data_IF_606010952216
#
_entry.id   IF_606010952216
#
_cell.length_a   1.000
_cell.length_b   1.000
_cell.length_c   1.000
_cell.angle_alpha   90.00
_cell.angle_beta   90.00
_cell.angle_gamma   90.00
#
_symmetry.space_group_name_H-M   'P 1'
#
loop_
_entity.id
_entity.type
_entity.pdbx_description
1 polymer ?
#
# COMPACT_ATOMS: atom_id res chain seq x y z
N UNK A 1 -13.00 -22.71 -0.83
CA UNK A 1 -11.94 -23.05 0.02
C UNK A 1 -12.47 -23.05 1.39
N UNK A 2 -11.59 -24.19 2.29
CA UNK A 2 -12.27 -23.97 3.67
C UNK A 2 -11.51 -22.82 4.30
N UNK A 3 -10.02 -22.10 3.74
CA UNK A 3 -9.95 -20.65 4.29
C UNK A 3 -10.87 -19.68 4.38
N UNK A 4 -11.88 -19.94 3.46
CA UNK A 4 -12.56 -18.76 3.06
C UNK A 4 -13.89 -18.62 4.06
N UNK A 5 -14.13 -19.48 4.45
CA UNK A 5 -14.84 -19.88 5.40
C UNK A 5 -15.05 -19.48 7.03
N UNK A 6 -13.49 -20.18 7.60
CA UNK A 6 -13.17 -19.74 8.83
C UNK A 6 -12.86 -17.90 8.96
N UNK A 7 -12.64 -17.12 7.94
CA UNK A 7 -12.68 -15.70 8.12
C UNK A 7 -13.59 -14.67 7.42
N UNK A 8 -14.84 -15.33 7.18
CA UNK A 8 -16.25 -14.22 6.68
C UNK A 8 -16.31 -13.18 7.72
N UNK A 9 -15.73 -12.12 7.66
CA UNK A 9 -15.59 -10.55 8.64
C UNK A 9 -16.05 -9.68 8.13
N UNK A 10 -16.11 -9.57 6.41
CA UNK A 10 -17.38 -8.33 6.12
C UNK A 10 -18.47 -8.14 6.78
N UNK A 11 -19.00 -6.92 7.18
CA UNK A 11 -20.25 -6.44 7.61
C UNK A 11 -20.91 -5.54 6.24
N UNK A 12 -21.90 -5.40 6.46
CA UNK A 12 -23.10 -5.32 4.96
C UNK A 12 -22.74 -3.26 5.78
N UNK A 13 -22.74 -3.23 6.76
CA UNK A 13 -23.05 -1.63 7.24
C UNK A 13 -21.41 -1.57 8.61
N UNK A 14 -20.82 -0.61 8.56
CA UNK A 14 -19.90 -0.36 8.82
C UNK A 14 -19.92 0.09 10.89
N UNK A 15 -21.37 0.80 10.64
CA UNK A 15 -21.89 1.22 12.22
C UNK A 15 -22.27 -0.06 13.04
N UNK A 16 -23.64 -0.32 12.24
CA UNK A 16 -24.45 -1.38 12.76
C UNK A 16 -23.23 -3.15 12.81
N UNK A 17 -22.62 -2.97 12.26
CA UNK A 17 -22.10 -4.25 12.09
C UNK A 17 -21.76 -5.62 11.68
N UNK A 18 -23.64 -5.55 10.61
CA UNK A 18 -23.91 -7.04 10.70
C UNK A 18 -23.40 -7.99 9.56
N UNK A 19 -22.61 -9.30 10.02
CA UNK A 19 -21.97 -9.60 8.96
C UNK A 19 -22.35 -10.24 7.89
N UNK A 20 -22.08 -10.28 6.70
CA UNK A 20 -22.51 -10.51 5.15
C UNK A 20 -22.39 -12.12 5.31
N UNK A 21 -21.82 -12.62 5.87
CA UNK A 21 -21.22 -14.14 5.87
C UNK A 21 -21.04 -14.76 4.98
N UNK A 22 -20.52 -14.08 3.10
CA UNK A 22 -19.72 -14.53 2.35
C UNK A 22 -19.12 -13.46 1.56
N UNK A 23 -18.45 -12.24 2.58
CA UNK A 23 -17.49 -11.63 2.50
C UNK A 23 -17.38 -10.83 1.39
N UNK A 24 -19.15 -10.57 0.72
CA UNK A 24 -19.52 -9.40 -0.02
C UNK A 24 -19.73 -8.57 0.38
N UNK A 25 -19.92 -7.14 -0.57
CA UNK A 25 -19.04 -7.29 -1.74
C UNK A 25 -17.43 -7.03 -2.16
N UNK A 26 -17.22 -7.60 -3.22
CA UNK A 26 -15.72 -6.98 -3.59
C UNK A 26 -15.27 -5.83 -3.86
N UNK A 27 -14.09 -5.21 -3.51
CA UNK A 27 -13.85 -3.98 -4.31
C UNK A 27 -13.57 -3.83 -5.54
N UNK A 28 -14.42 -3.64 -6.94
CA UNK A 28 -13.91 -4.05 -8.12
C UNK A 28 -13.63 -2.80 -8.93
N UNK A 29 -11.79 -2.68 -9.37
CA UNK A 29 -11.94 -1.59 -10.05
C UNK A 29 -11.18 -1.99 -11.75
N UNK A 30 -11.99 -1.40 -12.56
CA UNK A 30 -11.65 -1.62 -14.21
C UNK A 30 -10.99 -0.46 -14.63
N UNK A 31 -10.28 -1.30 -15.76
CA UNK A 31 -9.61 -0.76 -16.36
C UNK A 31 -9.85 -1.02 -18.24
N UNK A 32 -10.19 -0.34 -19.45
CA UNK A 32 -10.42 -0.74 -20.77
C UNK A 32 -9.13 -0.33 -21.21
N UNK A 33 -8.52 -1.76 -21.88
CA UNK A 33 -7.59 -1.49 -22.29
C UNK A 33 -7.58 -2.26 -24.16
N UNK A 34 -6.94 -1.37 -24.69
CA UNK A 34 -7.09 -2.44 -26.34
C UNK A 34 -6.89 -3.90 -26.12
N UNK A 35 -7.41 -4.94 -27.67
CA UNK A 35 -7.62 -6.02 -27.43
C UNK A 35 -8.52 -6.84 -26.79
N UNK A 36 -8.08 -7.90 -26.89
CA UNK A 36 -9.18 -9.40 -27.30
C UNK A 36 -9.68 -10.14 -25.72
N UNK A 37 -8.22 -9.86 -24.50
CA UNK A 37 -7.89 -10.78 -23.68
C UNK A 37 -8.53 -9.51 -22.45
N UNK A 38 -9.48 -10.40 -21.71
CA UNK A 38 -9.39 -9.96 -20.07
C UNK A 38 -8.24 -10.83 -19.31
N UNK A 39 -8.09 -9.38 -18.11
CA UNK A 39 -7.01 -9.80 -17.40
C UNK A 39 -7.63 -9.24 -16.07
N UNK A 40 -7.54 -10.54 -15.07
CA UNK A 40 -7.81 -9.67 -13.69
C UNK A 40 -6.63 -10.28 -12.83
N UNK A 41 -6.76 -9.30 -11.89
CA UNK A 41 -6.11 -9.35 -10.40
C UNK A 41 -6.97 -9.67 -9.42
N UNK A 42 -6.70 -10.68 -8.65
CA UNK A 42 -7.46 -10.97 -7.22
C UNK A 42 -5.97 -10.41 -5.80
N UNK A 43 -6.47 -9.61 -5.11
CA UNK A 43 -5.47 -9.00 -4.06
C UNK A 43 -6.27 -9.19 -2.79
N UNK A 44 -6.14 -10.42 -1.96
CA UNK A 44 -6.60 -10.63 -0.74
C UNK A 44 -6.17 -9.67 0.18
N UNK A 45 -6.53 -9.27 1.05
CA UNK A 45 -5.91 -7.55 1.68
C UNK A 45 -6.53 -8.17 3.26
N UNK A 46 -5.95 -7.87 4.28
CA UNK A 46 -6.00 -7.89 5.65
C UNK A 46 -6.77 -6.47 6.47
N UNK A 47 -7.79 -6.58 6.52
CA UNK A 47 -8.03 -5.20 7.36
C UNK A 47 -7.06 -4.10 8.34
N UNK A 48 -6.68 -5.19 8.76
CA UNK A 48 -5.27 -4.48 9.86
C UNK A 48 -4.57 -4.11 9.66
N UNK A 49 -3.64 -3.69 8.18
CA UNK A 49 -2.88 -3.45 7.61
C UNK A 49 -3.92 -2.46 6.63
N UNK A 50 -4.77 -2.69 6.36
CA UNK A 50 -5.82 -1.63 5.02
C UNK A 50 -5.72 -0.79 6.55
N UNK A 51 -6.43 -0.41 7.87
CA UNK A 51 -6.02 0.60 8.46
C UNK A 51 -5.13 1.31 8.66
N UNK A 52 -4.14 1.19 8.59
CA UNK A 52 -2.61 1.59 8.93
C UNK A 52 -2.24 2.21 8.02
N UNK A 53 -2.85 2.41 6.28
CA UNK A 53 -2.94 3.45 5.30
C UNK A 53 -2.85 4.50 5.93
N UNK A 54 -1.96 5.35 5.03
CA UNK A 54 -1.98 6.88 5.38
C UNK A 54 -1.87 7.80 4.08
N UNK A 55 -2.50 9.18 4.24
CA UNK A 55 -2.28 9.64 2.60
C UNK A 55 -2.01 11.02 3.84
N UNK A 56 -0.95 11.73 2.89
CA UNK A 56 -0.60 12.94 3.13
C UNK A 56 -0.68 14.00 2.30
N UNK A 57 -0.75 15.37 2.43
CA UNK A 57 -0.82 15.87 1.41
C UNK A 57 0.61 17.26 1.48
N UNK A 58 1.45 17.30 0.65
CA UNK A 58 2.83 17.64 0.71
C UNK A 58 2.36 18.75 0.05
N UNK A 59 3.44 19.82 0.81
CA UNK A 59 4.00 20.97 -0.44
C UNK A 59 4.94 20.65 -1.07
N UNK A 60 5.37 21.52 -2.01
CA UNK A 60 5.94 21.30 -3.15
C UNK A 60 7.52 21.82 -2.25
N UNK A 61 7.41 22.18 -1.14
CA UNK A 61 8.80 22.86 -0.60
C UNK A 61 9.31 21.62 0.25
N UNK A 62 8.44 20.97 0.33
CA UNK A 62 8.72 19.52 1.28
C UNK A 62 9.75 18.57 0.21
N UNK A 63 9.65 18.63 -0.74
CA UNK A 63 10.59 17.60 -1.57
C UNK A 63 10.53 16.23 -1.42
N UNK A 64 11.92 16.11 -1.94
CA UNK A 64 11.77 14.37 -1.80
C UNK A 64 12.36 13.67 -0.57
N UNK A 65 12.76 14.75 0.41
CA UNK A 65 12.68 14.49 2.19
C UNK A 65 11.50 14.39 2.51
N UNK A 66 10.21 15.30 2.09
CA UNK A 66 9.25 15.15 3.01
C UNK A 66 8.52 13.81 2.39
N UNK A 67 8.87 13.69 1.18
CA UNK A 67 8.02 11.99 0.81
C UNK A 67 8.47 11.38 1.73
N UNK A 68 10.26 10.92 1.89
CA UNK A 68 10.73 9.93 2.39
C UNK A 68 10.19 10.08 3.85
N UNK A 69 10.09 11.11 4.44
CA UNK A 69 9.80 11.13 6.16
C UNK A 69 8.14 10.92 6.08
N UNK A 70 7.30 11.08 5.14
CA UNK A 70 6.15 10.92 4.89
C UNK A 70 6.00 8.97 4.81
N UNK A 71 6.44 8.61 4.33
CA UNK A 71 6.56 6.79 4.40
C UNK A 71 7.23 6.29 5.48
N UNK A 72 7.79 6.65 5.99
CA UNK A 72 8.50 6.15 6.91
C UNK A 72 8.08 6.31 8.60
N UNK A 73 7.16 7.49 8.36
CA UNK A 73 5.98 7.89 9.99
C UNK A 73 4.80 6.99 9.30
N UNK A 74 4.23 6.72 8.16
CA UNK A 74 3.60 5.78 7.87
C UNK A 74 3.31 4.55 8.22
N UNK A 75 5.16 4.03 8.12
CA UNK A 75 6.10 2.45 8.66
C UNK A 75 5.61 2.11 9.79
N UNK A 76 6.30 3.27 10.70
CA UNK A 76 6.40 3.44 12.04
C UNK A 76 4.93 3.61 12.70
N UNK A 77 4.05 4.10 12.42
CA UNK A 77 2.98 4.14 12.84
C UNK A 77 1.86 2.79 13.04
N UNK A 78 2.51 2.31 11.33
CA UNK A 78 1.46 1.53 11.12
C UNK A 78 2.15 0.23 12.56
N UNK A 79 3.60 0.26 12.69
CA UNK A 79 4.44 -1.12 13.43
C UNK A 79 3.79 -2.30 13.30
N UNK A 80 3.47 -3.20 14.48
CA UNK A 80 3.08 -4.24 14.46
C UNK A 80 1.35 -4.54 13.94
N UNK A 81 0.67 -3.40 13.80
CA UNK A 81 -0.35 -3.88 13.50
C UNK A 81 -0.57 -4.09 12.13
N UNK A 82 0.26 -3.61 10.83
CA UNK A 82 0.33 -4.07 9.79
C UNK A 82 0.68 -5.51 9.67
N UNK A 83 0.86 -6.32 10.63
CA UNK A 83 1.18 -7.78 10.48
C UNK A 83 3.15 -7.76 9.82
N UNK A 84 3.88 -7.51 10.20
CA UNK A 84 5.08 -7.15 9.24
C UNK A 84 5.52 -8.45 9.62
N UNK A 85 6.51 -9.43 8.27
CA UNK A 85 6.85 -8.77 7.13
C UNK A 85 5.61 -7.87 6.07
N UNK A 86 6.14 -6.69 5.56
CA UNK A 86 4.79 -6.25 4.98
C UNK A 86 5.49 -5.68 3.63
N UNK A 87 4.46 -5.38 2.38
CA UNK A 87 4.56 -5.06 1.00
C UNK A 87 4.28 -3.70 1.44
N UNK A 88 5.17 -2.39 0.95
CA UNK A 88 4.64 -1.18 1.09
C UNK A 88 3.92 -0.40 -0.32
N UNK A 89 3.39 -0.60 -0.62
CA UNK A 89 2.76 0.54 -1.63
C UNK A 89 2.41 1.99 -1.70
N UNK A 90 3.11 2.75 -2.67
CA UNK A 90 3.20 4.12 -2.30
C UNK A 90 2.50 4.37 -3.42
N UNK A 91 1.59 5.56 -3.56
CA UNK A 91 0.96 6.32 -4.72
C UNK A 91 1.47 7.41 -4.65
N UNK A 92 2.34 8.24 -5.89
CA UNK A 92 2.90 10.06 -5.61
C UNK A 92 2.36 10.68 -6.73
N UNK A 93 1.78 11.75 -6.44
CA UNK A 93 1.15 12.50 -7.38
C UNK A 93 -0.49 12.36 -7.54
N UNK A 94 -0.90 12.80 -8.71
CA UNK A 94 -2.61 12.77 -9.71
C UNK A 94 -3.22 13.10 -8.47
N UNK A 95 -4.56 12.90 -8.14
CA UNK A 95 -5.92 13.72 -7.54
C UNK A 95 -5.74 12.56 -6.42
N UNK A 96 -6.49 12.85 -5.38
CA UNK A 96 -5.96 12.32 -4.14
C UNK A 96 -6.25 10.72 -3.80
N UNK A 97 -8.17 10.28 -4.97
CA UNK A 97 -8.60 9.37 -5.13
C UNK A 97 -7.65 8.58 -5.96
N UNK A 98 -6.69 9.21 -6.91
CA UNK A 98 -5.92 8.59 -7.77
C UNK A 98 -4.60 8.05 -7.17
N UNK A 99 -4.21 9.03 -6.45
CA UNK A 99 -2.80 8.41 -5.28
C UNK A 99 -3.37 7.27 -4.17
N UNK A 100 -4.37 7.34 -3.56
CA UNK A 100 -4.61 6.46 -3.11
C UNK A 100 -4.70 4.89 -4.34
N UNK A 101 -5.42 5.04 -5.11
CA UNK A 101 -5.48 3.85 -6.07
C UNK A 101 -4.65 3.31 -6.61
N UNK A 102 -3.40 4.26 -7.10
CA UNK A 102 -2.01 3.79 -7.21
C UNK A 102 -1.06 3.12 -6.18
N UNK A 103 -1.38 3.64 -5.04
CA UNK A 103 -0.53 3.20 -4.06
C UNK A 103 -1.21 1.66 -3.74
N UNK A 104 -2.48 1.21 -3.76
CA UNK A 104 -3.03 0.06 -3.81
C UNK A 104 -2.90 -0.76 -4.88
N UNK A 105 -2.57 -0.59 -6.16
CA UNK A 105 -2.42 -1.22 -7.44
C UNK A 105 -1.03 -1.60 -7.45
N UNK A 106 0.15 -0.76 -6.87
CA UNK A 106 1.77 -0.96 -6.56
C UNK A 106 1.61 -2.20 -5.29
N UNK A 107 0.95 -2.68 -4.57
CA UNK A 107 0.59 -3.63 -3.86
C UNK A 107 0.88 -5.16 -4.38
N UNK A 108 -0.03 -4.97 -5.98
CA UNK A 108 0.36 -6.55 -6.77
C UNK A 108 1.41 -6.33 -7.49
N UNK A 109 2.31 -5.37 -7.42
CA UNK A 109 3.90 -5.60 -8.18
C UNK A 109 4.66 -6.76 -7.50
N UNK A 110 5.23 -7.88 -8.47
CA UNK A 110 6.03 -8.65 -7.62
C UNK A 110 7.12 -8.27 -6.79
N UNK A 111 7.57 -8.86 -5.60
CA UNK A 111 8.32 -8.27 -4.49
C UNK A 111 9.98 -8.17 -5.23
N UNK A 112 9.78 -8.77 -6.29
CA UNK A 112 11.29 -8.87 -6.96
C UNK A 112 11.75 -7.96 -7.93
N UNK A 113 10.14 -6.89 -8.54
CA UNK A 113 9.96 -6.47 -9.52
C UNK A 113 10.44 -4.78 -9.09
N UNK A 114 11.68 -3.87 -9.89
CA UNK A 114 11.04 -2.91 -8.88
C UNK A 114 10.74 -1.80 -10.20
N UNK A 115 10.66 -0.53 -10.64
CA UNK A 115 10.03 0.66 -10.79
C UNK A 115 11.28 0.76 -12.44
N UNK A 116 11.01 0.71 -13.22
CA UNK A 116 11.47 0.79 -14.61
C UNK A 116 12.42 2.01 -14.50
N UNK A 117 11.54 2.93 -13.69
CA UNK A 117 12.36 4.99 -13.95
C UNK A 117 13.10 4.37 -12.53
N UNK A 118 14.28 5.11 -12.96
CA UNK A 118 15.89 4.78 -12.45
C UNK A 118 15.25 5.67 -11.15
N UNK A 119 15.27 7.04 -11.20
CA UNK A 119 15.08 7.63 -9.67
C UNK A 119 14.34 6.83 -8.71
N UNK A 120 12.78 6.25 -9.30
CA UNK A 120 11.99 5.74 -8.27
C UNK A 120 12.66 4.38 -7.60
N UNK A 121 13.59 3.93 -8.74
CA UNK A 121 13.61 2.56 -8.34
C UNK A 121 14.95 3.12 -6.77
N UNK A 122 15.96 3.84 -7.09
CA UNK A 122 16.42 4.18 -5.96
C UNK A 122 15.88 4.78 -4.80
N UNK A 123 14.65 4.81 -4.64
CA UNK A 123 14.08 5.45 -3.64
C UNK A 123 13.15 4.08 -3.35
N UNK A 124 13.04 3.05 -4.01
CA UNK A 124 12.69 2.12 -3.46
C UNK A 124 13.27 1.29 -2.67
N UNK A 125 14.35 0.86 -3.49
CA UNK A 125 15.90 0.72 -2.35
C UNK A 125 15.87 1.61 -1.43
N UNK A 126 16.57 2.55 -1.43
CA UNK A 126 16.74 3.65 -0.16
C UNK A 126 15.64 3.22 1.05
N UNK A 127 14.23 3.27 0.81
CA UNK A 127 13.62 3.21 1.69
C UNK A 127 12.66 1.67 2.35
N UNK A 128 13.56 0.74 1.91
CA UNK A 128 13.69 -0.34 1.83
C UNK A 128 14.63 -0.50 3.00
N UNK A 129 15.62 -0.14 2.49
CA UNK A 129 16.68 -0.13 3.63
C UNK A 129 16.74 0.55 4.99
N UNK A 130 16.31 1.72 4.82
CA UNK A 130 15.70 2.17 5.97
C UNK A 130 14.43 2.14 6.62
N UNK A 131 13.48 1.48 5.94
CA UNK A 131 12.49 0.47 6.89
C UNK A 131 12.81 -0.62 7.77
N UNK A 132 13.81 -1.46 7.07
CA UNK A 132 14.59 -2.55 7.83
C UNK A 132 15.15 -1.77 8.80
N UNK A 133 16.08 -1.17 8.99
CA UNK A 133 16.61 -0.72 9.68
C UNK A 133 15.86 0.58 11.40
N UNK A 134 14.45 0.11 11.00
CA UNK A 134 13.36 0.56 11.90
C UNK A 134 13.26 -0.83 13.20
N UNK A 135 13.85 -1.80 12.76
CA UNK A 135 13.92 -2.77 14.06
C UNK A 135 12.70 -3.44 14.41
N UNK A 136 11.51 -3.06 13.18
CA UNK A 136 9.93 -3.01 14.09
C UNK A 136 9.91 -4.85 13.68
N UNK A 137 10.31 -5.22 12.84
CA UNK A 137 10.51 -7.01 12.74
C UNK A 137 9.13 -7.76 12.53
N UNK A 138 9.58 -8.97 11.88
CA UNK A 138 8.36 -9.77 11.91
C UNK A 138 7.47 -9.58 12.81
N UNK A 139 5.87 -9.92 12.60
CA UNK A 139 5.29 -9.58 14.25
C UNK A 139 5.45 -8.53 14.29
N UNK A 140 6.15 -7.37 14.29
CA UNK A 140 6.73 -5.89 15.13
C UNK A 140 7.29 -6.78 16.61
N UNK A 141 7.88 -7.64 16.71
CA UNK A 141 9.05 -8.33 17.76
C UNK A 141 10.05 -8.01 17.85
N UNK A 142 10.79 -7.62 16.41
CA UNK A 142 12.26 -6.93 16.65
C UNK A 142 12.80 -7.81 15.48
N UNK A 143 13.83 -7.55 15.11
CA UNK A 143 14.56 -8.19 13.62
C UNK A 143 15.05 -7.25 12.70
N UNK A 144 15.51 -7.51 11.61
CA UNK A 144 15.71 -7.05 10.48
C UNK A 144 15.00 -6.69 8.89
N UNK A 145 13.72 -7.75 9.43
CA UNK A 145 12.74 -8.23 8.32
C UNK A 145 11.81 -7.16 8.72
N UNK A 146 11.60 -5.73 8.46
CA UNK A 146 10.13 -5.13 8.75
C UNK A 146 9.26 -5.49 7.34
N UNK A 147 9.68 -4.79 6.44
CA UNK A 147 9.64 -4.99 4.92
C UNK A 147 10.27 -5.63 3.98
N UNK A 148 9.63 -6.45 2.71
CA UNK A 148 9.88 -7.54 1.89
C UNK A 148 10.56 -6.62 0.74
N UNK A 149 9.05 -5.22 0.31
CA UNK A 149 9.50 -4.64 -1.01
C UNK A 149 8.85 -3.70 -0.29
N UNK A 150 9.06 -2.08 -1.07
CA UNK A 150 8.55 -1.09 -1.29
C UNK A 150 8.50 -0.69 -2.66
N UNK A 151 7.20 -0.53 -2.78
CA UNK A 151 6.81 -0.46 -4.65
C UNK A 151 5.82 1.31 -4.47
N UNK A 152 6.62 1.64 -5.52
CA UNK A 152 6.18 3.11 -5.69
C UNK A 152 5.40 3.39 -7.33
N UNK A 153 4.30 3.75 -7.66
CA UNK A 153 3.75 4.11 -7.97
C UNK A 153 3.76 5.86 -8.89
N UNK A 154 4.09 6.55 -9.76
CA UNK A 154 4.14 8.03 -9.81
C UNK A 154 3.23 8.36 -10.91
N UNK A 155 2.71 9.55 -10.82
CA UNK A 155 1.44 10.32 -11.75
C UNK A 155 1.58 11.72 -11.74
N UNK A 156 1.56 12.03 -13.07
CA UNK A 156 1.40 14.02 -12.94
C UNK A 156 0.49 14.02 -12.24
N UNK A 157 0.97 15.24 -11.47
CA UNK A 157 0.17 16.28 -10.40
C UNK A 157 0.50 17.88 -10.88
N UNK A 158 -0.52 18.67 -10.37
CA UNK A 158 -0.99 20.02 -10.32
C UNK A 158 0.54 20.13 -9.68
N UNK A 159 1.13 21.24 -10.07
CA UNK A 159 2.58 22.15 -9.60
C UNK A 159 2.40 22.64 -8.08
N UNK A 160 0.81 22.97 -7.84
CA UNK A 160 0.58 23.27 -6.34
C UNK A 160 0.95 22.25 -4.86
N UNK A 161 0.60 20.99 -5.43
CA UNK A 161 0.51 19.97 -4.34
C UNK A 161 1.22 18.62 -5.27
N UNK A 162 1.44 18.07 -3.87
CA UNK A 162 1.56 16.84 -4.37
C UNK A 162 1.15 16.18 -3.37
N UNK A 163 0.26 14.71 -3.69
CA UNK A 163 -0.43 14.11 -3.16
C UNK A 163 0.10 12.47 -3.00
N UNK A 164 0.48 12.01 -1.52
CA UNK A 164 1.44 11.28 -1.49
C UNK A 164 0.62 9.89 -0.65
N UNK A 165 0.23 8.78 -0.85
CA UNK A 165 0.16 7.60 -0.07
C UNK A 165 0.51 6.35 0.05
N UNK A 166 1.07 6.37 1.43
CA UNK A 166 1.41 4.83 1.82
C UNK A 166 0.34 3.70 1.90
N UNK A 167 0.34 2.33 1.14
CA UNK A 167 -0.34 1.26 1.76
C UNK A 167 0.39 0.40 2.34
N UNK A 168 0.19 -0.69 3.17
CA UNK A 168 0.80 -1.61 3.42
C UNK A 168 -0.74 -2.89 3.64
N UNK A 169 0.83 -3.79 3.53
CA UNK A 169 0.10 -5.05 3.22
C UNK A 169 0.86 -5.92 4.05
N UNK A 170 0.16 -6.71 5.17
CA UNK A 170 0.77 -8.03 5.34
C UNK A 170 1.00 -9.23 4.75
N UNK A 171 2.43 -9.68 4.57
CA UNK A 171 2.79 -11.05 3.39
C UNK A 171 1.87 -12.12 4.08
#
# INVERSE_FOLDING_TARGET
>A
SAASDVYKRQVKDPIYRENTKDNTPAIIHYSIVPGDRVRITVAPKGFGSENMSRVFMLKPADGIEGVKNAILTAVKDAGPNACPPMVVGVGIGGTFEKCALMAKKALTRPVDEHSEIPYVRELEEELLEKINKTGIGPGGLGGSTTALAVNISTYPTPVSYTHLRAHETGA
#
